data_IF_337922269291
#
_entry.id   IF_337922269291
#
_cell.length_a   1.000
_cell.length_b   1.000
_cell.length_c   1.000
_cell.angle_alpha   90.00
_cell.angle_beta   90.00
_cell.angle_gamma   90.00
#
_symmetry.space_group_name_H-M   'P 1'
#
loop_
_entity.id
_entity.type
_entity.pdbx_description
1 polymer ?
#
# COMPACT_ATOMS: atom_id res chain seq x y z
N UNK A 1 -7.21 -11.15 8.73
CA UNK A 1 -8.81 -11.45 7.99
C UNK A 1 -9.70 -10.17 8.00
N UNK A 2 -10.29 -9.84 7.09
CA UNK A 2 -11.16 -8.93 7.38
C UNK A 2 -12.41 -9.01 8.33
N UNK A 3 -13.14 -8.21 8.67
CA UNK A 3 -14.52 -8.36 9.08
C UNK A 3 -15.39 -9.49 9.20
N UNK A 4 -15.25 -9.70 7.60
CA UNK A 4 -16.23 -10.08 6.63
C UNK A 4 -15.50 -11.12 6.23
N UNK A 5 -14.90 -11.76 6.36
CA UNK A 5 -13.93 -12.70 5.23
C UNK A 5 -13.12 -12.27 4.53
N UNK A 6 -13.24 -12.98 3.30
CA UNK A 6 -12.33 -13.17 2.06
C UNK A 6 -13.95 -12.16 1.63
N UNK A 7 -13.23 -11.08 0.90
CA UNK A 7 -13.89 -10.50 0.11
C UNK A 7 -13.92 -10.42 -1.35
N UNK A 8 -14.93 -10.98 -2.18
CA UNK A 8 -14.76 -10.67 -3.03
C UNK A 8 -14.26 -9.57 -3.99
N UNK A 9 -13.42 -9.77 -4.91
CA UNK A 9 -12.67 -8.52 -6.00
C UNK A 9 -14.28 -7.94 -6.37
N UNK A 10 -14.11 -6.84 -6.83
CA UNK A 10 -16.02 -6.73 -7.49
C UNK A 10 -15.61 -6.96 -9.02
N UNK A 11 -16.42 -7.08 -9.78
CA UNK A 11 -16.78 -7.39 -11.07
C UNK A 11 -15.33 -6.54 -12.64
N UNK A 12 -14.61 -6.79 -12.33
CA UNK A 12 -13.43 -5.73 -12.88
C UNK A 12 -13.43 -6.47 -14.31
N UNK A 13 -13.17 -5.52 -15.17
CA UNK A 13 -12.79 -5.36 -16.63
C UNK A 13 -11.36 -6.10 -16.92
N UNK A 14 -10.56 -6.94 -17.17
CA UNK A 14 -8.99 -6.89 -17.45
C UNK A 14 -8.45 -6.06 -17.60
N UNK A 15 -8.80 -5.24 -16.40
CA UNK A 15 -7.56 -3.75 -16.89
C UNK A 15 -6.00 -4.02 -16.82
N UNK A 16 -5.15 -4.02 -17.74
CA UNK A 16 -3.56 -3.69 -17.61
C UNK A 16 -3.54 -2.73 -17.72
N UNK A 17 -3.05 -2.19 -16.45
CA UNK A 17 -2.42 -1.21 -15.70
C UNK A 17 -1.25 -0.45 -16.58
N UNK A 18 -1.30 1.05 -16.75
CA UNK A 18 0.32 1.32 -16.81
C UNK A 18 1.12 1.11 -15.63
N UNK A 19 2.33 1.00 -15.84
CA UNK A 19 3.62 1.63 -14.84
C UNK A 19 3.59 2.85 -14.66
N UNK A 20 3.11 3.73 -13.67
CA UNK A 20 3.52 5.15 -13.36
C UNK A 20 5.06 5.54 -12.83
N UNK A 21 5.37 5.94 -13.49
CA UNK A 21 7.05 7.06 -13.10
C UNK A 21 6.66 8.32 -12.29
N UNK A 22 7.67 8.08 -10.94
CA UNK A 22 8.11 9.28 -10.54
C UNK A 22 9.19 9.76 -10.18
N UNK A 23 9.54 11.01 -10.42
CA UNK A 23 11.03 11.24 -9.97
C UNK A 23 10.92 11.37 -8.39
N UNK A 24 12.09 10.71 -7.35
CA UNK A 24 12.38 11.02 -6.39
C UNK A 24 13.10 12.29 -5.51
N UNK A 25 12.25 13.34 -5.32
CA UNK A 25 12.91 14.93 -5.30
C UNK A 25 13.86 14.86 -4.43
N UNK A 26 14.14 13.91 -3.38
CA UNK A 26 15.25 14.13 -2.44
C UNK A 26 16.97 13.61 -3.32
N UNK A 27 16.36 13.02 -4.35
CA UNK A 27 17.53 12.38 -5.14
C UNK A 27 17.63 11.94 -6.23
N UNK A 28 17.10 13.19 -7.02
CA UNK A 28 16.40 13.18 -8.47
C UNK A 28 17.26 12.86 -9.79
N UNK A 29 18.46 12.15 -9.17
CA UNK A 29 19.28 10.91 -10.20
C UNK A 29 18.24 9.54 -10.46
N UNK A 30 17.48 9.42 -9.33
CA UNK A 30 16.75 8.38 -9.49
C UNK A 30 15.12 8.80 -9.53
N UNK A 31 14.34 7.72 -10.53
CA UNK A 31 13.20 7.31 -9.98
C UNK A 31 12.57 6.40 -9.60
N UNK A 32 11.69 6.44 -9.11
CA UNK A 32 10.36 5.22 -8.85
C UNK A 32 9.45 4.83 -10.12
N UNK A 33 9.39 3.43 -10.61
CA UNK A 33 8.44 2.84 -11.35
C UNK A 33 7.58 2.14 -10.46
N UNK A 34 6.24 2.60 -10.64
CA UNK A 34 4.93 1.91 -9.68
C UNK A 34 4.60 0.90 -10.90
N UNK A 35 4.45 -0.67 -10.47
CA UNK A 35 3.93 -1.90 -11.31
C UNK A 35 2.71 -2.15 -10.45
N UNK A 36 1.68 -3.08 -11.13
CA UNK A 36 0.61 -3.23 -10.75
C UNK A 36 1.22 -5.20 -10.65
N UNK A 37 0.62 -5.85 -9.50
CA UNK A 37 0.71 -7.10 -9.58
C UNK A 37 -0.50 -8.15 -8.60
N UNK A 38 -0.36 -9.35 -9.38
CA UNK A 38 -1.80 -10.19 -8.38
C UNK A 38 -0.96 -10.98 -8.21
N UNK A 39 -1.08 -12.19 -7.20
CA UNK A 39 -0.90 -13.48 -6.47
C UNK A 39 -0.01 -14.33 -7.40
N UNK A 40 -0.78 -14.54 -8.89
CA UNK A 40 -0.38 -14.79 -9.99
C UNK A 40 0.58 -14.40 -10.35
N UNK A 41 1.11 -13.03 -10.74
CA UNK A 41 2.27 -12.35 -11.23
C UNK A 41 3.81 -11.56 -10.55
N UNK A 42 2.83 -11.99 -8.95
CA UNK A 42 3.80 -11.80 -8.10
C UNK A 42 5.14 -12.84 -7.99
N UNK A 43 6.66 -12.62 -8.34
CA UNK A 43 7.59 -13.42 -7.62
C UNK A 43 7.69 -14.23 -6.55
N UNK A 44 8.08 -15.52 -6.40
CA UNK A 44 8.07 -15.76 -5.02
C UNK A 44 8.84 -15.42 -4.27
N UNK A 45 10.13 -14.90 -4.56
CA UNK A 45 11.03 -14.78 -4.01
C UNK A 45 10.71 -13.48 -3.21
N UNK A 46 10.04 -12.15 -4.08
CA UNK A 46 9.53 -11.05 -3.34
C UNK A 46 8.21 -11.23 -2.91
N UNK A 47 7.58 -12.16 -2.68
CA UNK A 47 6.42 -12.24 -1.90
C UNK A 47 6.87 -12.89 -0.54
N UNK A 48 8.08 -13.67 -0.39
CA UNK A 48 8.73 -13.98 0.77
C UNK A 48 9.36 -12.65 1.80
N UNK A 49 10.43 -11.86 0.92
CA UNK A 49 10.42 -10.85 1.08
C UNK A 49 9.18 -10.01 1.82
N UNK A 50 8.18 -9.55 1.56
CA UNK A 50 6.76 -8.82 1.56
C UNK A 50 6.38 -9.80 3.04
N UNK A 51 6.55 -10.92 3.39
CA UNK A 51 5.61 -11.56 3.92
C UNK A 51 6.89 -11.21 5.40
N UNK A 52 8.14 -11.58 5.35
CA UNK A 52 8.99 -11.07 6.54
C UNK A 52 9.01 -9.74 6.52
N UNK A 53 8.98 -8.60 5.87
CA UNK A 53 9.24 -6.82 6.49
C UNK A 53 7.43 -7.18 6.63
N UNK A 54 6.57 -7.26 6.34
CA UNK A 54 5.25 -7.67 7.25
C UNK A 54 5.32 -7.65 8.53
N UNK A 55 5.87 -9.13 8.72
CA UNK A 55 6.09 -9.94 10.30
C UNK A 55 7.00 -8.51 10.64
N UNK A 56 7.91 -8.15 10.37
CA UNK A 56 8.93 -7.31 11.17
C UNK A 56 7.70 -5.94 11.76
N UNK A 57 7.12 -5.77 10.55
CA UNK A 57 6.29 -4.25 11.13
C UNK A 57 4.46 -4.31 11.58
N UNK A 58 4.58 -5.91 11.73
CA UNK A 58 3.59 -6.54 12.90
C UNK A 58 4.38 -6.75 14.57
N UNK A 59 5.40 -6.98 14.17
CA UNK A 59 6.25 -7.04 15.71
C UNK A 59 6.78 -5.61 16.37
N UNK A 60 6.86 -4.47 15.30
CA UNK A 60 6.57 -2.84 15.88
C UNK A 60 5.37 -2.78 16.80
N UNK A 61 4.40 -3.40 15.70
CA UNK A 61 3.04 -3.31 16.43
C UNK A 61 3.05 -1.67 16.80
N UNK A 62 3.16 -0.68 15.78
CA UNK A 62 2.45 0.39 15.59
C UNK A 62 1.40 1.24 14.78
N UNK A 63 1.93 0.25 13.45
CA UNK A 63 0.82 0.81 12.36
C UNK A 63 -0.32 -0.14 11.79
N UNK A 64 -0.21 -1.09 12.02
CA UNK A 64 -1.20 -2.02 11.89
C UNK A 64 -1.89 -3.03 12.92
N UNK A 65 -3.20 -3.13 13.43
CA UNK A 65 -3.64 -3.79 14.34
C UNK A 65 -3.41 -5.35 14.57
N UNK A 66 -3.01 -6.07 13.64
CA UNK A 66 -2.89 -7.23 13.71
C UNK A 66 -1.67 -7.60 14.29
N UNK A 67 -1.27 -9.00 15.07
CA UNK A 67 -0.15 -8.86 16.36
C UNK A 67 0.80 -10.29 15.18
N UNK A 68 0.10 -10.55 14.47
CA UNK A 68 1.16 -11.71 13.18
C UNK A 68 0.08 -12.33 12.30
N UNK A 69 0.75 -12.81 11.38
CA UNK A 69 0.64 -13.43 9.96
C UNK A 69 1.08 -14.54 9.93
N UNK A 70 0.95 -16.10 9.76
CA UNK A 70 1.77 -16.70 8.86
C UNK A 70 1.72 -16.51 7.44
N UNK A 71 2.14 -16.87 6.65
CA UNK A 71 2.41 -16.60 5.22
C UNK A 71 1.31 -16.97 4.50
N UNK A 72 0.83 -18.15 4.80
CA UNK A 72 -0.72 -18.46 3.62
C UNK A 72 -1.69 -17.00 4.33
N UNK A 73 -1.55 -16.90 5.50
CA UNK A 73 -2.67 -15.78 6.18
C UNK A 73 -2.44 -14.30 5.09
N UNK A 74 -0.87 -14.43 5.79
CA UNK A 74 -0.40 -12.98 4.84
C UNK A 74 -0.53 -12.85 3.17
N UNK A 75 -0.45 -13.95 2.53
CA UNK A 75 -0.57 -13.88 0.87
C UNK A 75 -2.28 -13.62 0.69
N UNK A 76 -2.38 -14.61 1.12
CA UNK A 76 -4.75 -14.15 1.10
C UNK A 76 -4.95 -12.74 1.76
N UNK A 77 -4.11 -12.04 2.39
CA UNK A 77 -4.58 -10.90 3.12
C UNK A 77 -3.94 -10.09 1.66
N UNK A 78 -2.53 -10.20 1.99
CA UNK A 78 -1.55 -8.78 0.82
C UNK A 78 -2.25 -9.04 -0.38
N UNK A 79 -2.34 -9.95 -1.26
CA UNK A 79 -2.55 -10.20 -2.59
C UNK A 79 -4.54 -10.83 -2.79
N UNK A 80 -5.15 -10.29 -1.82
CA UNK A 80 -6.72 -10.27 -1.55
C UNK A 80 -7.16 -10.07 -3.02
N UNK A 81 -6.95 -8.87 -3.63
CA UNK A 81 -7.24 -8.43 -4.96
C UNK A 81 -5.82 -7.73 -5.86
N UNK A 82 -5.37 -6.79 -5.48
CA UNK A 82 -3.89 -6.23 -6.42
C UNK A 82 -2.72 -5.90 -5.04
N UNK A 83 -1.96 -5.94 -5.80
CA UNK A 83 -0.61 -5.27 -4.80
C UNK A 83 0.16 -3.89 -6.27
N UNK A 84 0.93 -3.46 -5.51
CA UNK A 84 1.41 -2.60 -6.18
C UNK A 84 2.97 -2.54 -6.03
N UNK A 85 3.93 -2.80 -6.31
CA UNK A 85 5.41 -2.76 -6.07
C UNK A 85 6.16 -1.50 -7.04
N UNK A 86 6.92 -0.68 -5.90
CA UNK A 86 7.42 0.59 -6.97
C UNK A 86 9.10 0.36 -6.64
N UNK A 87 9.67 0.09 -8.16
CA UNK A 87 10.47 -0.42 -8.01
C UNK A 87 11.85 1.08 -8.02
N UNK A 88 13.21 1.35 -7.72
CA UNK A 88 13.29 2.05 -7.48
C UNK A 88 14.71 2.07 -8.87
N UNK A 89 15.05 3.01 -10.05
CA UNK A 89 15.88 2.70 -11.12
C UNK A 89 16.38 4.34 -11.48
N UNK A 90 17.58 4.36 -12.26
CA UNK A 90 18.00 5.59 -12.46
C UNK A 90 16.71 6.33 -13.13
N UNK A 91 16.84 8.11 -12.78
CA UNK A 91 16.04 8.79 -14.15
C UNK A 91 16.21 8.68 -15.14
N UNK A 92 17.36 8.34 -15.89
CA UNK A 92 17.57 8.74 -17.62
C UNK A 92 16.48 7.22 -18.02
N UNK A 93 16.67 6.11 -17.07
CA UNK A 93 16.16 4.60 -17.81
C UNK A 93 14.46 4.94 -18.06
N UNK A 94 13.77 5.56 -17.39
CA UNK A 94 12.23 5.36 -16.96
C UNK A 94 11.42 5.69 -18.44
N UNK A 95 12.46 6.43 -19.27
CA UNK A 95 11.22 6.14 -20.77
C UNK A 95 11.42 5.06 -21.13
N UNK A 96 12.24 4.00 -21.38
CA UNK A 96 12.58 3.27 -21.48
C UNK A 96 12.28 2.00 -20.98
N UNK A 97 12.36 2.08 -19.90
CA UNK A 97 11.75 0.80 -18.69
C UNK A 97 10.38 1.29 -18.42
N UNK A 98 9.40 2.15 -19.20
CA UNK A 98 8.29 2.60 -19.08
C UNK A 98 7.15 1.41 -19.08
N UNK A 99 5.99 0.69 -18.62
CA UNK A 99 5.41 -0.47 -19.78
C UNK A 99 5.98 -2.05 -19.63
N UNK A 100 7.50 -1.61 -19.18
CA UNK A 100 8.31 -2.94 -19.19
C UNK A 100 8.04 -3.78 -18.48
N UNK A 101 8.22 -5.33 -18.25
CA UNK A 101 7.97 -6.57 -17.34
C UNK A 101 8.90 -6.40 -16.05
N UNK A 102 8.06 -6.68 -14.93
CA UNK A 102 8.86 -6.18 -13.75
C UNK A 102 10.30 -6.94 -13.33
N UNK A 103 10.66 -8.15 -14.41
CA UNK A 103 12.09 -8.46 -14.40
C UNK A 103 13.14 -7.40 -14.76
N UNK A 104 12.84 -7.41 -16.35
CA UNK A 104 13.43 -5.85 -17.00
C UNK A 104 13.80 -4.56 -16.04
N UNK A 105 12.35 -4.25 -15.49
CA UNK A 105 12.60 -3.06 -14.84
C UNK A 105 13.41 -3.48 -13.47
N UNK A 106 13.36 -4.22 -13.22
CA UNK A 106 13.85 -4.74 -11.68
C UNK A 106 15.47 -5.01 -11.88
N UNK A 107 15.79 -5.62 -13.29
CA UNK A 107 17.04 -5.86 -13.86
C UNK A 107 18.55 -6.17 -12.46
N UNK A 108 18.09 -7.04 -12.03
CA UNK A 108 18.48 -7.92 -10.99
C UNK A 108 19.03 -7.28 -9.65
N UNK A 109 18.21 -6.15 -9.80
CA UNK A 109 18.58 -5.19 -8.45
C UNK A 109 17.92 -6.04 -6.95
N UNK A 110 17.90 -5.80 -6.20
CA UNK A 110 17.83 -6.33 -5.00
C UNK A 110 16.05 -5.93 -4.32
N UNK A 111 15.08 -6.50 -4.00
CA UNK A 111 13.91 -6.82 -3.60
C UNK A 111 14.20 -5.53 -2.16
N UNK A 112 15.24 -5.52 -1.97
CA UNK A 112 15.18 -4.44 -0.67
C UNK A 112 15.34 -3.30 -1.05
N UNK A 113 15.24 -2.88 -2.12
CA UNK A 113 15.02 -1.10 -2.45
C UNK A 113 13.42 -1.26 -3.21
N UNK A 114 12.58 -1.86 -3.01
CA UNK A 114 11.46 -1.70 -3.84
C UNK A 114 10.39 -1.52 -2.46
N UNK A 115 9.37 -0.64 -2.53
CA UNK A 115 8.22 -0.46 -2.03
C UNK A 115 6.57 -1.04 -2.31
N UNK A 116 6.11 -1.35 -1.82
CA UNK A 116 5.10 -1.94 -1.53
C UNK A 116 3.85 -1.43 -1.19
N UNK A 117 2.39 -1.83 -1.65
CA UNK A 117 1.01 -1.20 -1.39
C UNK A 117 0.04 -2.21 -1.88
N UNK A 118 -1.04 -2.71 -1.53
CA UNK A 118 -1.78 -3.21 -1.85
C UNK A 118 -3.48 -2.80 -2.07
N UNK A 119 -3.79 -3.14 -2.41
CA UNK A 119 -5.78 -2.49 -2.74
C UNK A 119 -6.33 -3.56 -3.25
N UNK A 120 -7.62 -3.79 -2.14
CA UNK A 120 -8.53 -4.36 -2.05
C UNK A 120 -9.72 -4.02 -2.10
N UNK A 121 -11.03 -4.41 -2.09
CA UNK A 121 -12.79 -3.87 -1.48
C UNK A 121 -12.67 -4.01 0.01
N UNK A 122 -13.33 -2.72 0.28
CA UNK A 122 -13.25 -2.81 2.10
C UNK A 122 -14.76 -3.57 2.45
N UNK A 123 -15.28 -3.59 1.96
CA UNK A 123 -16.33 -4.06 2.37
C UNK A 123 -17.21 -4.97 0.94
N UNK A 124 -17.77 -6.32 1.54
CA UNK A 124 -18.53 -6.92 0.75
C UNK A 124 -19.36 -6.09 -0.52
N UNK A 125 -20.41 -7.00 -1.70
CA UNK A 125 -21.18 -6.90 -2.40
C UNK A 125 -21.44 -5.15 -2.75
N UNK A 126 -22.45 -4.93 -1.79
CA UNK A 126 -23.13 -3.33 -2.56
C UNK A 126 -22.12 -2.15 -2.23
N UNK A 127 -21.01 -2.66 -1.59
CA UNK A 127 -20.15 -1.64 -0.82
C UNK A 127 -18.86 -1.88 -1.37
N UNK A 128 -18.60 -2.86 -2.36
CA UNK A 128 -17.42 -3.64 -2.89
C UNK A 128 -16.56 -2.12 -3.90
N UNK A 129 -17.17 -0.98 -4.46
CA UNK A 129 -16.93 0.09 -4.89
C UNK A 129 -15.74 0.62 -4.57
N UNK A 130 -16.09 0.61 -2.93
CA UNK A 130 -14.95 1.14 -1.86
C UNK A 130 -13.68 0.32 -1.87
N UNK A 131 -12.81 0.33 -2.00
CA UNK A 131 -11.22 -0.43 -1.73
C UNK A 131 -10.58 0.40 -0.42
N UNK A 132 -10.03 -0.26 0.53
CA UNK A 132 -9.12 -0.21 1.20
C UNK A 132 -7.84 -0.42 0.72
N UNK A 133 -6.50 0.18 1.55
CA UNK A 133 -5.52 -0.30 1.07
C UNK A 133 -4.02 -0.01 2.52
N UNK A 134 -2.86 -0.80 1.75
CA UNK A 134 -2.20 -0.38 3.14
C UNK A 134 -0.47 -0.89 2.17
N UNK A 135 0.23 0.38 2.73
CA UNK A 135 1.67 0.75 2.51
C UNK A 135 2.37 -0.22 3.32
N UNK A 136 3.58 -0.46 2.52
CA UNK A 136 4.60 -0.94 3.43
C UNK A 136 6.05 -0.53 2.98
N UNK A 137 6.88 0.65 3.95
CA UNK A 137 7.63 1.21 3.04
C UNK A 137 8.88 0.84 4.62
N UNK A 138 9.59 0.20 4.14
CA UNK A 138 11.13 0.00 4.69
C UNK A 138 11.54 0.86 5.64
N UNK A 139 12.29 0.51 6.49
CA UNK A 139 12.84 2.05 7.26
C UNK A 139 14.06 2.73 6.86
N UNK A 140 14.76 1.74 6.01
CA UNK A 140 15.83 2.48 5.18
C UNK A 140 15.29 3.21 4.08
N UNK A 141 14.37 3.57 3.88
CA UNK A 141 13.53 4.49 2.75
C UNK A 141 12.70 5.29 3.52
N UNK A 142 12.59 5.62 4.84
CA UNK A 142 11.97 7.08 4.91
C UNK A 142 12.74 7.77 4.98
N UNK A 143 11.93 8.86 5.33
CA UNK A 143 12.22 10.53 4.91
C UNK A 143 12.72 10.83 3.09
N UNK A 144 12.30 9.79 2.57
CA UNK A 144 12.85 10.06 1.05
C UNK A 144 11.54 10.60 0.10
N UNK A 145 10.50 10.45 1.02
CA UNK A 145 8.63 11.02 0.32
C UNK A 145 8.79 9.92 -0.38
N UNK A 146 8.97 8.63 -0.64
CA UNK A 146 8.28 7.47 -1.39
C UNK A 146 7.23 6.76 -0.79
N UNK A 147 6.56 7.02 0.04
CA UNK A 147 5.04 6.76 0.91
C UNK A 147 4.49 7.83 0.19
N UNK A 148 4.72 9.23 0.07
CA UNK A 148 3.77 10.00 -0.36
C UNK A 148 3.67 9.44 -2.32
N UNK A 149 4.81 9.47 -2.72
CA UNK A 149 4.41 8.72 -4.40
C UNK A 149 3.76 7.51 -4.22
N UNK A 150 3.95 6.81 -3.59
CA UNK A 150 3.11 5.24 -3.65
C UNK A 150 1.40 5.84 -3.29
N UNK A 151 1.11 6.78 -2.77
CA UNK A 151 -0.08 6.89 -2.04
C UNK A 151 -0.56 8.00 -3.54
N UNK A 152 0.29 8.46 -4.13
CA UNK A 152 -0.44 9.32 -5.37
C UNK A 152 -0.72 8.52 -6.41
N UNK A 153 0.20 7.24 -6.73
CA UNK A 153 0.24 5.93 -7.57
C UNK A 153 -1.26 5.46 -7.09
N UNK A 154 -1.70 5.01 -5.60
CA UNK A 154 -2.74 4.80 -5.39
C UNK A 154 -4.13 5.72 -5.61
N UNK A 155 -3.99 6.95 -5.81
CA UNK A 155 -5.23 7.64 -6.22
C UNK A 155 -5.10 7.74 -7.54
N UNK A 156 -4.13 7.44 -8.16
CA UNK A 156 -4.43 7.36 -9.82
C UNK A 156 -4.69 5.84 -10.58
N UNK A 157 -4.22 4.77 -9.94
CA UNK A 157 -4.47 3.50 -10.02
C UNK A 157 -5.94 2.76 -9.49
N UNK A 158 -6.35 3.09 -8.13
CA UNK A 158 -7.82 2.48 -7.78
C UNK A 158 -8.86 2.94 -8.64
N UNK A 159 -9.06 4.29 -9.27
CA UNK A 159 -10.19 4.36 -9.78
C UNK A 159 -9.98 3.39 -11.09
N UNK A 160 -8.74 3.04 -12.15
CA UNK A 160 -8.60 2.72 -12.78
C UNK A 160 -8.94 0.84 -12.95
N UNK A 161 -8.93 0.59 -11.77
CA UNK A 161 -9.33 -0.62 -11.00
C UNK A 161 -10.79 -0.63 -10.76
N UNK A 162 -11.38 0.31 -11.05
CA UNK A 162 -13.26 0.30 -11.04
C UNK A 162 -13.61 0.92 -9.56
N UNK A 163 -12.65 1.02 -8.62
CA UNK A 163 -13.21 1.64 -7.38
C UNK A 163 -13.32 2.77 -7.40
N UNK A 164 -14.81 3.59 -6.79
CA UNK A 164 -15.48 4.87 -6.61
C UNK A 164 -14.92 5.74 -5.57
N UNK A 165 -14.70 4.80 -4.44
CA UNK A 165 -13.74 5.93 -3.76
C UNK A 165 -12.90 4.52 -2.39
N UNK A 166 -12.44 5.41 -1.78
CA UNK A 166 -11.55 5.12 -0.31
C UNK A 166 -11.61 4.90 0.68
N UNK A 167 -11.77 4.09 1.72
CA UNK A 167 -11.38 4.22 2.89
C UNK A 167 -10.59 3.50 3.85
N UNK A 168 -9.44 4.10 4.58
CA UNK A 168 -8.78 3.38 5.45
C UNK A 168 -9.20 3.40 6.77
N UNK A 169 -9.37 2.31 7.32
CA UNK A 169 -10.05 2.03 8.57
C UNK A 169 -9.45 2.70 10.09
N UNK A 170 -8.37 2.13 9.88
CA UNK A 170 -7.45 2.56 11.08
C UNK A 170 -6.44 2.84 10.83
N UNK A 171 -6.10 4.62 10.30
CA UNK A 171 -5.53 4.77 10.91
C UNK A 171 -5.05 5.91 12.08
N UNK A 172 -4.02 5.23 12.39
CA UNK A 172 -3.66 5.14 13.87
C UNK A 172 -3.24 7.07 14.73
N UNK A 173 -4.16 7.44 15.46
CA UNK A 173 -3.87 9.30 15.60
C UNK A 173 -2.05 9.37 15.77
N UNK A 174 -0.79 8.54 16.45
CA UNK A 174 0.52 8.46 16.41
C UNK A 174 1.42 8.61 15.06
N UNK A 175 0.46 8.19 13.69
CA UNK A 175 0.96 7.47 12.93
C UNK A 175 0.87 8.89 11.88
N UNK A 176 1.40 9.86 12.50
CA UNK A 176 1.49 11.43 12.19
C UNK A 176 1.76 11.89 10.55
N UNK A 177 2.85 10.92 10.06
CA UNK A 177 3.00 10.69 8.75
C UNK A 177 2.19 9.99 7.84
N UNK A 178 1.61 8.83 8.10
CA UNK A 178 0.31 8.40 7.62
C UNK A 178 -0.60 9.70 6.98
N UNK A 179 -1.11 10.07 8.51
CA UNK A 179 -2.44 11.16 8.08
C UNK A 179 -1.48 12.55 7.40
N UNK A 180 -0.54 12.50 7.30
CA UNK A 180 -0.34 14.10 6.55
C UNK A 180 -0.14 13.80 5.33
N UNK A 181 0.22 12.48 5.09
CA UNK A 181 0.13 11.99 3.38
C UNK A 181 -1.48 12.30 2.94
N UNK A 182 -2.25 11.47 3.60
CA UNK A 182 -3.33 11.43 3.02
C UNK A 182 -4.23 12.82 3.16
N UNK A 183 -4.32 13.70 3.78
CA UNK A 183 -4.48 14.88 4.09
C UNK A 183 -3.92 15.71 3.08
N UNK A 184 -2.53 15.32 2.33
CA UNK A 184 -2.11 16.19 1.75
C UNK A 184 -2.80 15.99 0.44
N UNK A 185 -3.02 14.88 -0.43
CA UNK A 185 -3.85 14.12 -0.80
C UNK A 185 -5.47 14.12 -1.35
N UNK A 186 -5.68 15.01 -0.48
CA UNK A 186 -7.32 15.83 -0.38
C UNK A 186 -8.00 14.42 0.13
N UNK A 187 -7.16 13.16 0.97
CA UNK A 187 -8.94 12.81 1.88
C UNK A 187 -8.95 13.62 3.26
N UNK A 188 -10.22 13.52 3.15
CA UNK A 188 -10.83 13.02 4.41
C UNK A 188 -11.06 12.96 5.51
N UNK A 189 -10.88 13.36 7.06
CA UNK A 189 -10.97 12.53 7.97
C UNK A 189 -12.57 12.22 8.28
N UNK A 190 -13.15 11.29 8.02
CA UNK A 190 -14.89 11.13 7.90
C UNK A 190 -15.01 10.67 9.34
N UNK A 191 -14.39 10.29 9.92
CA UNK A 191 -13.88 9.65 11.84
C UNK A 191 -13.03 9.86 12.48
N UNK A 192 -13.62 9.32 13.80
CA UNK A 192 -12.09 8.92 14.92
C UNK A 192 -12.97 8.08 16.11
N UNK A 193 -12.26 7.00 16.20
CA UNK A 193 -12.66 5.90 16.92
C UNK A 193 -11.68 6.28 18.12
N UNK A 194 -12.36 6.37 19.42
CA UNK A 194 -11.08 6.47 20.60
C UNK A 194 -10.90 5.24 20.91
N UNK A 195 -9.39 5.42 21.49
CA UNK A 195 -8.54 4.32 21.84
C UNK A 195 -8.72 3.28 21.42
N UNK A 196 -8.65 3.33 19.83
CA UNK A 196 -9.24 2.15 18.69
C UNK A 196 -7.88 0.88 18.85
N UNK A 197 -6.72 1.32 18.72
CA UNK A 197 -5.24 0.70 18.70
C UNK A 197 -4.68 0.16 20.82
N UNK A 198 -4.47 -0.58 20.49
CA UNK A 198 -3.47 -1.17 21.63
C UNK A 198 -2.18 -1.33 21.32
N UNK A 199 -1.35 -0.31 21.16
CA UNK A 199 -0.25 -0.31 20.33
C UNK A 199 1.14 -0.47 21.03
N UNK A 200 2.82 -1.08 20.59
CA UNK A 200 3.85 -1.15 21.31
C UNK A 200 4.33 0.57 21.40
N UNK A 201 4.69 1.19 22.57
CA UNK A 201 5.59 2.38 22.99
C UNK A 201 6.93 2.15 22.93
N UNK A 202 7.92 3.04 23.92
CA UNK A 202 9.09 2.76 24.05
C UNK A 202 8.94 2.25 25.82
N UNK A 203 7.22 2.42 26.03
CA UNK A 203 7.39 2.19 27.77
C UNK A 203 6.51 1.07 28.16
N UNK A 204 6.11 0.45 26.75
CA UNK A 204 5.12 -0.82 26.85
C UNK A 204 3.85 -0.75 25.59
N UNK A 205 2.82 -0.74 26.14
CA UNK A 205 1.93 -0.50 25.28
C UNK A 205 0.92 0.47 25.60
N UNK A 206 0.32 1.12 25.19
CA UNK A 206 -0.53 2.58 25.04
C UNK A 206 -1.75 2.18 24.37
N UNK A 207 -2.78 3.14 24.37
CA UNK A 207 -4.25 2.91 23.84
C UNK A 207 -4.32 4.53 22.85
N UNK A 208 -4.13 4.06 21.61
CA UNK A 208 -4.01 4.99 20.52
C UNK A 208 -5.81 5.27 19.79
N UNK A 209 -5.98 6.61 19.74
CA UNK A 209 -7.67 6.85 19.03
C UNK A 209 -6.54 6.27 17.16
N UNK A 210 -7.97 5.97 16.45
CA UNK A 210 -7.90 5.75 15.02
C UNK A 210 -9.11 6.73 14.08
N UNK A 211 -7.91 7.45 13.09
CA UNK A 211 -8.85 7.83 11.74
C UNK A 211 -9.51 7.35 11.16
N UNK A 212 -10.28 7.13 10.88
CA UNK A 212 -10.65 6.96 9.15
C UNK A 212 -11.03 7.48 8.64
N UNK A 213 -10.29 7.83 7.11
CA UNK A 213 -9.91 8.35 6.45
C UNK A 213 -10.48 7.81 4.90
N UNK A 214 -11.20 9.12 4.42
CA UNK A 214 -12.33 8.94 3.32
C UNK A 214 -11.63 9.63 2.25
N UNK A 215 -11.86 9.27 0.91
CA UNK A 215 -11.88 10.14 -0.62
C UNK A 215 -12.99 9.47 -1.73
N UNK A 216 -13.13 10.10 -2.23
CA UNK A 216 -14.32 9.78 -3.29
C UNK A 216 -13.13 9.51 -5.05
N UNK A 217 -13.46 9.02 -5.04
CA UNK A 217 -12.31 9.25 -6.40
C UNK A 217 -13.46 9.75 -7.82
N UNK A 218 -14.48 9.76 -7.69
CA UNK A 218 -15.92 10.61 -8.53
C UNK A 218 -15.58 11.84 -8.19
N UNK A 219 -15.59 12.64 -9.16
CA UNK A 219 -16.02 14.45 -9.18
C UNK A 219 -17.00 14.67 -8.39
#
# INVERSE_FOLDING_TARGET
MSAYGAIAAPNRSKVILKTLGYMIQNKPENSILVMHLTKETAPDDLVRLLHKEFEEELERGQTYPQEGLDRAAFEAYFFAADAFVGVIIPSEETAVLQNETLERVRAGRSWDECIVGYVKPNYPGRSSHICNAGFVVRTCFRRLGLGKLLGQSYVQNAPQLGYKASVFNLVYANNTGSLAIWDKLGFTRAGLIPKAGRLKTENGEEYFDAVVVYKSFED
#
